data_IF_818019679840
#
_entry.id   IF_818019679840
#
_cell.length_a   1.000
_cell.length_b   1.000
_cell.length_c   1.000
_cell.angle_alpha   90.00
_cell.angle_beta   90.00
_cell.angle_gamma   90.00
#
_symmetry.space_group_name_H-M   'P 1'
#
loop_
_entity.id
_entity.type
_entity.pdbx_description
1 polymer ?
#
# COMPACT_ATOMS: atom_id res chain seq x y z
N UNK A 1 -6.74 -23.39 23.60
CA UNK A 1 -8.12 -22.80 23.59
C UNK A 1 -7.38 -21.01 24.09
N UNK A 2 -6.85 -20.47 23.15
CA UNK A 2 -6.95 -19.45 23.96
C UNK A 2 -6.95 -18.01 22.71
N UNK A 3 -7.03 -18.62 21.76
CA UNK A 3 -7.26 -18.20 20.39
C UNK A 3 -8.31 -17.41 20.13
N UNK A 4 -9.64 -18.05 20.29
CA UNK A 4 -11.15 -17.12 20.16
C UNK A 4 -11.15 -16.25 20.87
N UNK A 5 -11.19 -16.25 22.51
CA UNK A 5 -11.19 -15.34 23.06
C UNK A 5 -10.66 -13.74 23.16
N UNK A 6 -9.19 -14.10 22.56
CA UNK A 6 -8.56 -12.87 22.20
C UNK A 6 -9.03 -12.27 20.82
N UNK A 7 -9.54 -12.85 19.71
CA UNK A 7 -9.90 -12.15 18.77
C UNK A 7 -11.40 -11.14 18.73
N UNK A 8 -12.39 -12.23 19.81
CA UNK A 8 -13.60 -11.72 20.14
C UNK A 8 -13.34 -10.30 20.40
N UNK A 9 -12.63 -9.98 21.14
CA UNK A 9 -12.43 -9.20 22.14
C UNK A 9 -11.51 -7.73 21.34
N UNK A 10 -10.62 -8.11 20.48
CA UNK A 10 -9.81 -6.97 19.97
C UNK A 10 -10.56 -6.93 18.53
N UNK A 11 -10.79 -8.11 18.12
CA UNK A 11 -11.16 -7.56 16.46
C UNK A 11 -12.55 -8.34 16.14
N UNK A 12 -13.70 -7.64 16.95
CA UNK A 12 -15.07 -8.60 16.67
C UNK A 12 -15.73 -8.50 15.16
N UNK A 13 -15.06 -7.51 13.92
CA UNK A 13 -15.20 -7.90 12.86
C UNK A 13 -14.86 -8.96 11.70
N UNK A 14 -13.99 -9.53 12.76
CA UNK A 14 -13.07 -10.21 12.11
C UNK A 14 -14.14 -11.79 12.12
N UNK A 15 -15.25 -12.20 12.91
CA UNK A 15 -15.97 -13.31 12.88
C UNK A 15 -16.70 -13.03 11.94
N UNK A 16 -17.04 -11.76 11.19
CA UNK A 16 -17.97 -11.70 9.99
C UNK A 16 -17.19 -12.20 9.16
N UNK A 17 -16.28 -12.55 8.93
CA UNK A 17 -15.35 -12.46 7.57
C UNK A 17 -15.89 -13.65 7.17
N UNK A 18 -15.92 -13.96 5.92
CA UNK A 18 -15.65 -15.72 5.12
C UNK A 18 -14.12 -16.01 5.44
N UNK A 19 -13.95 -17.68 5.22
CA UNK A 19 -12.95 -18.26 5.11
C UNK A 19 -11.93 -17.09 4.34
N UNK A 20 -12.67 -17.15 3.02
CA UNK A 20 -11.67 -16.82 1.73
C UNK A 20 -10.94 -14.91 2.10
N UNK A 21 -12.08 -14.40 2.69
CA UNK A 21 -11.17 -13.06 3.69
C UNK A 21 -9.88 -13.18 4.39
N UNK A 22 -10.48 -14.31 5.29
CA UNK A 22 -9.17 -14.43 6.63
C UNK A 22 -7.82 -14.85 5.48
N UNK A 23 -8.13 -15.92 4.58
CA UNK A 23 -7.04 -15.74 3.94
C UNK A 23 -6.40 -15.01 3.65
N UNK A 24 -6.72 -14.10 2.93
CA UNK A 24 -6.11 -13.08 2.02
C UNK A 24 -6.17 -11.90 2.97
N UNK A 25 -6.46 -11.73 3.59
CA UNK A 25 -5.94 -10.96 5.02
C UNK A 25 -4.66 -11.64 5.62
N UNK A 26 -4.47 -12.69 5.97
CA UNK A 26 -3.43 -13.71 6.32
C UNK A 26 -2.16 -13.60 5.55
N UNK A 27 -2.94 -13.79 4.19
CA UNK A 27 -1.45 -13.54 3.14
C UNK A 27 -0.97 -12.18 2.69
N UNK A 28 -2.23 -11.30 2.92
CA UNK A 28 -1.56 -10.13 2.83
C UNK A 28 -0.51 -9.34 4.03
N UNK A 29 -0.82 -9.35 5.08
CA UNK A 29 -0.47 -9.71 6.08
C UNK A 29 1.44 -10.66 6.32
N UNK A 30 1.62 -11.74 5.52
CA UNK A 30 2.21 -12.12 5.72
C UNK A 30 3.21 -11.87 4.55
N UNK A 31 2.94 -11.76 3.24
CA UNK A 31 3.52 -11.20 2.25
C UNK A 31 4.13 -9.26 2.40
N UNK A 32 3.37 -8.87 3.45
CA UNK A 32 4.10 -7.41 3.91
C UNK A 32 5.08 -7.48 4.56
N UNK A 33 5.09 -8.26 5.59
CA UNK A 33 5.80 -8.48 6.49
C UNK A 33 7.03 -9.24 5.85
N UNK A 34 7.17 -9.96 5.06
CA UNK A 34 8.10 -10.13 4.46
C UNK A 34 9.22 -9.50 3.40
N UNK A 35 8.04 -8.38 2.57
CA UNK A 35 8.65 -7.49 2.20
C UNK A 35 8.93 -6.39 2.98
N UNK A 36 8.86 -6.17 3.94
CA UNK A 36 9.10 -4.83 5.10
C UNK A 36 10.96 -5.53 5.84
N UNK A 37 10.65 -6.68 5.86
CA UNK A 37 11.75 -7.33 6.03
C UNK A 37 13.17 -7.36 5.35
N UNK A 38 12.69 -8.37 4.23
CA UNK A 38 13.98 -8.38 2.96
C UNK A 38 13.94 -6.99 2.54
N UNK A 39 12.89 -6.34 1.90
CA UNK A 39 13.45 -4.91 1.16
C UNK A 39 13.18 -3.67 1.62
N UNK A 40 12.94 -3.87 2.85
CA UNK A 40 12.59 -2.32 3.89
C UNK A 40 14.25 -2.31 5.01
N UNK A 41 14.32 -3.34 5.28
CA UNK A 41 15.21 -3.55 6.42
C UNK A 41 14.64 -3.29 7.64
N UNK A 42 12.93 -3.71 8.11
CA UNK A 42 12.28 -3.39 9.09
C UNK A 42 11.79 -2.15 9.80
N UNK A 43 12.00 -1.22 8.82
CA UNK A 43 11.20 0.06 8.76
C UNK A 43 11.03 0.51 7.09
N UNK A 44 9.63 0.12 7.17
CA UNK A 44 9.03 0.67 5.90
C UNK A 44 9.07 2.37 6.08
N UNK A 45 9.28 2.88 5.17
CA UNK A 45 9.32 4.53 4.59
C UNK A 45 9.14 4.77 3.34
N UNK A 46 8.28 5.29 2.87
CA UNK A 46 7.84 5.91 1.53
C UNK A 46 9.28 6.23 0.91
N UNK A 47 9.99 6.65 1.39
CA UNK A 47 11.79 7.12 0.50
C UNK A 47 12.23 5.67 0.16
N UNK A 48 12.44 4.46 1.39
CA UNK A 48 12.89 3.08 1.19
C UNK A 48 11.86 2.41 -0.24
N UNK A 49 10.71 2.46 0.11
CA UNK A 49 10.28 1.71 -1.10
C UNK A 49 10.69 2.47 -2.33
N UNK A 50 10.43 3.81 -2.67
CA UNK A 50 11.03 4.57 -3.87
C UNK A 50 12.45 4.00 -4.13
N UNK A 51 13.23 4.02 -3.08
CA UNK A 51 14.52 3.53 -3.49
C UNK A 51 14.71 2.06 -4.07
N UNK A 52 13.87 0.98 -3.12
CA UNK A 52 13.81 -0.57 -4.16
C UNK A 52 12.78 -0.14 -5.61
N UNK A 53 12.16 0.37 -5.80
CA UNK A 53 11.33 0.76 -6.81
C UNK A 53 12.90 0.79 -8.41
N UNK A 54 13.07 1.86 -7.73
CA UNK A 54 14.46 2.24 -8.37
C UNK A 54 15.33 1.42 -8.97
N UNK A 55 15.98 0.94 -7.53
CA UNK A 55 16.66 -0.44 -7.28
C UNK A 55 16.86 -1.47 -8.92
N UNK A 56 14.95 -1.87 -8.56
CA UNK A 56 14.58 -3.06 -9.52
C UNK A 56 14.47 -2.72 -10.93
N UNK A 57 13.64 -1.17 -10.88
CA UNK A 57 13.58 -0.69 -12.49
C UNK A 57 15.63 -0.45 -12.66
N UNK A 58 16.66 0.01 -12.51
CA UNK A 58 17.69 -0.67 -13.12
C UNK A 58 18.24 -1.88 -12.86
N UNK A 59 17.74 -2.63 -12.16
CA UNK A 59 18.13 -4.20 -12.53
C UNK A 59 17.46 -4.83 -13.68
N UNK A 60 16.11 -4.52 -14.26
CA UNK A 60 15.10 -4.54 -15.60
C UNK A 60 14.12 -5.63 -14.99
N UNK A 61 14.24 -5.60 -13.71
CA UNK A 61 12.97 -6.42 -12.86
C UNK A 61 11.64 -5.54 -12.63
N UNK A 62 11.55 -4.72 -13.58
CA UNK A 62 9.99 -3.49 -13.56
C UNK A 62 9.81 -3.40 -15.27
N UNK A 63 8.88 -3.51 -15.93
CA UNK A 63 8.11 -3.24 -16.86
C UNK A 63 6.87 -2.33 -16.80
N UNK A 64 6.24 -2.07 -17.95
CA UNK A 64 5.58 -0.48 -17.79
C UNK A 64 4.10 -1.31 -17.17
N UNK A 65 3.68 -2.34 -17.54
CA UNK A 65 2.82 -3.41 -17.11
C UNK A 65 2.51 -4.34 -16.07
N UNK A 66 3.94 -4.35 -15.46
CA UNK A 66 3.98 -4.98 -13.75
C UNK A 66 3.19 -4.57 -13.29
N UNK A 67 2.68 -3.38 -13.08
CA UNK A 67 1.05 -2.75 -12.31
C UNK A 67 -0.10 -1.96 -12.94
N UNK A 68 0.39 -2.24 -14.13
CA UNK A 68 -1.11 -1.23 -14.82
C UNK A 68 -2.38 -1.41 -13.92
N UNK A 69 -3.00 -2.69 -13.83
CA UNK A 69 -4.35 -2.85 -13.38
C UNK A 69 -4.43 -2.01 -11.66
N UNK A 70 -3.05 -2.24 -10.86
CA UNK A 70 -3.01 -1.28 -9.87
C UNK A 70 -3.24 -0.06 -9.98
N UNK A 71 -2.63 0.50 -10.75
CA UNK A 71 -2.46 1.83 -10.79
C UNK A 71 -3.27 2.44 -11.29
N UNK A 72 -4.01 1.69 -12.35
CA UNK A 72 -5.49 2.04 -13.22
C UNK A 72 -7.07 2.44 -12.28
N UNK A 73 -6.67 0.72 -11.23
CA UNK A 73 -7.81 0.94 -9.90
C UNK A 73 -7.81 2.13 -9.20
N UNK A 74 -6.45 2.30 -8.77
CA UNK A 74 -6.38 3.84 -7.93
C UNK A 74 -6.49 4.62 -8.50
N UNK A 75 -6.10 4.96 -10.01
CA UNK A 75 -6.30 6.37 -10.68
C UNK A 75 -8.19 6.33 -10.47
N UNK A 76 -8.80 5.80 -11.23
CA UNK A 76 -10.33 5.49 -10.72
C UNK A 76 -10.86 5.46 -9.42
N UNK A 77 -9.97 5.54 -8.67
CA UNK A 77 -10.34 5.66 -6.90
C UNK A 77 -10.10 6.79 -6.72
N UNK A 78 -8.76 7.82 -6.96
CA UNK A 78 -7.99 8.72 -6.47
C UNK A 78 -8.05 10.13 -7.53
N UNK A 79 -8.78 9.78 -8.35
CA UNK A 79 -9.16 10.85 -9.87
C UNK A 79 -10.17 10.75 -10.08
N UNK A 80 -10.95 11.74 -10.25
CA UNK A 80 -11.94 12.02 -11.13
C UNK A 80 -12.52 13.17 -11.66
N UNK A 81 -12.78 13.53 -12.92
CA UNK A 81 -12.69 14.86 -13.38
C UNK A 81 -11.58 15.45 -13.87
N UNK A 82 -10.37 15.40 -13.44
CA UNK A 82 -8.86 15.84 -13.30
C UNK A 82 -8.51 16.51 -11.84
N UNK A 83 -9.79 15.71 -11.07
CA UNK A 83 -9.54 16.48 -9.40
C UNK A 83 -9.45 15.02 -8.51
N UNK A 84 -8.61 15.39 -7.79
CA UNK A 84 -8.40 14.13 -6.52
C UNK A 84 -9.85 14.17 -5.78
N UNK A 85 -9.91 12.94 -5.56
CA UNK A 85 -11.61 12.40 -4.61
C UNK A 85 -11.26 12.71 -3.06
N UNK A 86 -12.30 12.91 -2.30
CA UNK A 86 -12.32 12.78 -0.81
C UNK A 86 -11.51 11.75 -0.47
N UNK A 87 -11.66 10.43 -0.93
CA UNK A 87 -10.94 9.07 -0.66
C UNK A 87 -9.34 9.21 -1.18
N UNK A 88 -8.76 10.28 -1.91
CA UNK A 88 -7.38 10.39 -1.58
C UNK A 88 -7.22 11.30 -0.50
N UNK A 89 -7.95 12.08 -0.01
CA UNK A 89 -7.67 13.21 1.09
C UNK A 89 -7.66 11.78 2.65
N UNK A 90 -8.76 10.67 2.40
CA UNK A 90 -7.96 9.56 3.69
C UNK A 90 -7.25 8.77 3.21
N UNK A 91 -6.19 9.00 2.06
CA UNK A 91 -4.73 8.11 2.38
C UNK A 91 -4.13 8.64 3.78
N UNK A 92 -4.30 9.92 4.39
CA UNK A 92 -3.56 11.11 5.10
C UNK A 92 -1.84 10.81 4.97
N UNK A 93 -1.60 10.90 3.58
CA UNK A 93 -0.37 10.89 3.20
C UNK A 93 0.99 12.46 4.14
N UNK A 94 1.56 11.79 4.83
CA UNK A 94 2.36 12.74 5.79
C UNK A 94 3.19 13.25 4.40
N UNK A 95 3.73 14.13 5.23
CA UNK A 95 4.97 15.52 4.28
C UNK A 95 6.46 14.23 3.39
N UNK A 96 7.08 12.86 4.42
CA UNK A 96 7.54 12.01 3.97
C UNK A 96 7.19 11.01 3.57
N UNK A 97 5.77 11.10 2.78
CA UNK A 97 5.24 9.91 1.88
C UNK A 97 5.54 10.04 0.34
N UNK A 98 6.25 11.08 0.18
CA UNK A 98 6.69 11.42 -1.31
C UNK A 98 4.92 11.95 -2.08
N UNK A 99 4.09 12.84 -1.17
CA UNK A 99 2.99 13.26 -1.53
C UNK A 99 3.10 13.89 -3.34
N UNK A 100 4.22 14.14 -3.79
CA UNK A 100 4.24 15.14 -5.14
C UNK A 100 4.53 13.93 -5.76
N UNK A 101 5.35 12.70 -5.58
CA UNK A 101 5.43 11.60 -6.13
C UNK A 101 4.09 11.17 -6.79
N UNK A 102 3.18 11.00 -5.63
CA UNK A 102 2.08 10.06 -5.48
C UNK A 102 0.76 11.04 -6.68
N UNK A 103 1.00 12.51 -6.38
CA UNK A 103 -0.15 13.30 -7.28
C UNK A 103 0.17 12.74 -8.98
N UNK A 104 1.83 13.02 -8.97
CA UNK A 104 2.19 12.92 -10.04
C UNK A 104 1.65 11.95 -10.84
N UNK A 105 2.09 10.73 -10.37
CA UNK A 105 1.90 9.16 -11.41
C UNK A 105 -0.21 8.88 -11.14
N UNK A 106 -0.92 9.51 -10.45
CA UNK A 106 -2.52 9.55 -10.43
C UNK A 106 -2.56 10.27 -11.46
N UNK A 107 -2.00 11.43 -11.51
CA UNK A 107 -2.79 12.48 -12.58
C UNK A 107 -1.65 12.31 -13.77
N UNK A 108 -1.03 11.90 -13.90
CA UNK A 108 -0.23 11.43 -15.82
C UNK A 108 -0.02 10.11 -16.23
N UNK A 109 -0.81 10.16 -16.97
CA UNK A 109 -0.64 8.17 -17.50
C UNK A 109 0.79 7.78 -17.58
N UNK A 110 1.70 8.82 -18.26
CA UNK A 110 2.74 8.50 -18.82
C UNK A 110 4.37 8.16 -17.62
N UNK A 111 3.73 7.78 -16.27
CA UNK A 111 4.96 7.53 -15.32
C UNK A 111 5.62 6.31 -15.84
N UNK A 112 6.66 6.81 -15.27
CA UNK A 112 8.16 5.46 -15.39
C UNK A 112 7.70 4.26 -14.39
N UNK A 113 8.35 2.99 -15.23
CA UNK A 113 7.93 2.15 -14.41
C UNK A 113 8.26 2.06 -12.86
N UNK A 114 9.51 2.44 -11.98
CA UNK A 114 9.90 2.95 -10.78
C UNK A 114 8.55 3.73 -10.16
N UNK A 115 8.38 4.78 -10.98
CA UNK A 115 7.47 5.70 -10.29
C UNK A 115 6.05 5.03 -9.74
N UNK A 116 5.75 4.37 -10.61
CA UNK A 116 4.53 3.42 -10.99
C UNK A 116 4.22 2.24 -9.67
N UNK A 117 5.79 1.61 -9.21
CA UNK A 117 5.97 0.59 -9.03
C UNK A 117 5.72 1.34 -7.38
N UNK A 118 6.24 2.69 -7.05
CA UNK A 118 6.85 3.11 -5.31
C UNK A 118 5.38 3.64 -5.43
N UNK A 119 4.27 4.10 -5.80
CA UNK A 119 3.19 4.78 -5.79
C UNK A 119 2.27 3.95 -5.41
N UNK A 120 2.34 2.53 -6.19
CA UNK A 120 1.11 1.66 -5.70
C UNK A 120 1.83 1.16 -4.16
N UNK A 121 3.09 0.86 -4.09
CA UNK A 121 3.62 -0.01 -2.60
C UNK A 121 3.66 1.23 -1.36
N UNK A 122 3.50 2.65 -1.95
CA UNK A 122 3.33 3.34 -0.81
C UNK A 122 1.88 3.55 -0.88
N UNK A 123 0.66 3.63 -1.64
CA UNK A 123 -0.88 3.52 -1.26
C UNK A 123 -0.97 2.41 -0.31
N UNK A 124 -0.50 0.90 -0.67
CA UNK A 124 -0.35 -0.25 0.00
C UNK A 124 -0.16 0.16 1.59
N UNK A 125 1.37 0.73 1.85
CA UNK A 125 1.83 0.82 3.63
C UNK A 125 0.79 2.25 3.56
N UNK A 126 0.41 2.87 3.11
CA UNK A 126 -0.50 3.68 3.94
C UNK A 126 -1.64 2.63 3.90
N UNK A 127 -1.99 2.21 3.37
CA UNK A 127 -3.63 0.80 3.61
C UNK A 127 -3.06 0.12 5.05
N UNK A 128 -1.65 -0.49 4.89
CA UNK A 128 -1.72 -1.29 6.45
C UNK A 128 -1.60 0.03 7.73
N UNK A 129 -0.96 1.03 7.70
CA UNK A 129 -0.61 1.74 8.63
C UNK A 129 -1.90 2.49 8.63
N UNK A 130 -2.78 3.14 7.84
CA UNK A 130 -4.38 3.67 8.63
C UNK A 130 -5.19 2.86 8.95
N UNK A 131 -5.65 1.63 8.35
CA UNK A 131 -6.49 0.67 8.41
C UNK A 131 -6.32 -1.04 8.97
N UNK A 132 -5.55 -0.71 9.35
CA UNK A 132 -5.01 -2.10 9.97
C UNK A 132 -4.37 -2.31 11.52
N UNK A 133 -3.48 -1.07 11.85
CA UNK A 133 -2.93 -0.69 13.06
C UNK A 133 -3.13 1.16 13.27
N UNK A 134 -4.32 1.29 13.48
CA UNK A 134 -4.72 2.66 13.86
C UNK A 134 -3.68 3.41 14.80
N UNK A 135 -3.69 2.23 16.07
CA UNK A 135 -3.30 2.77 17.19
C UNK A 135 -1.14 2.36 18.06
N UNK A 136 -0.21 2.31 17.24
CA UNK A 136 0.87 2.03 17.57
C UNK A 136 1.71 2.88 17.48
N UNK A 137 1.47 4.19 17.70
CA UNK A 137 2.06 5.42 17.25
C UNK A 137 1.60 6.13 19.06
N UNK A 138 2.25 5.97 19.45
CA UNK A 138 2.11 6.12 21.22
C UNK A 138 3.72 6.06 21.82
#
# INVERSE_FOLDING_TARGET
MIRDDWLDRYAPGLQALTQEERDAITNFAFLWTMFEAKVLGAHASANGIAEAARRWADNGLLALDTFEQEIAYFRDRYVMDGQFTYHFNQLHLRRNDEPALVKKVLAEKDSAPDEIAAVVLIIVYRYRNNRLFPNLSG
#
